data_IF_709089909444
#
_entry.id   IF_709089909444
#
_cell.length_a   1.000
_cell.length_b   1.000
_cell.length_c   1.000
_cell.angle_alpha   90.00
_cell.angle_beta   90.00
_cell.angle_gamma   90.00
#
_symmetry.space_group_name_H-M   'P 1'
#
loop_
_entity.id
_entity.type
_entity.pdbx_description
1 polymer ?
#
# COMPACT_ATOMS: atom_id res chain seq x y z
N UNK A 1 -2.60 -6.01 -15.61
CA UNK A 1 -3.64 -5.20 -14.57
C UNK A 1 -3.38 -3.73 -13.65
N UNK A 2 -3.56 -2.47 -13.56
CA UNK A 2 -3.91 -1.69 -13.12
C UNK A 2 -4.45 -1.64 -11.97
N UNK A 3 -3.84 -1.24 -10.53
CA UNK A 3 -4.66 -0.68 -9.31
C UNK A 3 -4.08 0.35 -8.57
N UNK A 4 -5.23 0.99 -8.41
CA UNK A 4 -4.95 2.20 -7.50
C UNK A 4 -4.89 1.89 -6.21
N UNK A 5 -3.74 2.79 -5.68
CA UNK A 5 -2.91 2.38 -4.16
C UNK A 5 -3.70 3.54 -3.18
N UNK A 6 -4.93 4.18 -2.68
CA UNK A 6 -5.90 5.14 -1.57
C UNK A 6 -5.30 5.01 -0.42
N UNK A 7 -4.01 6.10 0.15
CA UNK A 7 -4.60 6.12 1.32
C UNK A 7 -5.65 6.06 2.36
N UNK A 8 -5.51 5.18 3.52
CA UNK A 8 -7.08 5.38 4.16
C UNK A 8 -6.91 5.92 5.54
N UNK A 9 -5.55 5.17 6.25
CA UNK A 9 -5.29 5.91 7.32
C UNK A 9 -3.56 5.50 7.63
N UNK A 10 -3.08 6.81 8.26
CA UNK A 10 -1.77 6.39 8.55
C UNK A 10 -1.49 6.95 10.12
N UNK A 11 -1.22 6.53 10.76
CA UNK A 11 -0.27 6.83 12.26
C UNK A 11 1.36 6.47 12.32
N UNK A 12 1.70 7.30 12.17
CA UNK A 12 3.23 7.28 11.92
C UNK A 12 4.28 8.17 12.68
N UNK A 13 4.93 7.60 14.01
CA UNK A 13 5.36 8.50 15.21
C UNK A 13 6.54 8.62 14.68
N UNK A 14 7.30 7.89 14.24
CA UNK A 14 8.80 7.47 13.98
C UNK A 14 8.76 6.86 12.78
N UNK A 15 10.68 6.44 12.26
CA UNK A 15 10.58 6.04 10.81
C UNK A 15 10.94 4.57 11.00
N UNK A 16 10.63 3.85 12.47
CA UNK A 16 10.31 2.56 12.95
C UNK A 16 9.59 2.46 14.10
N UNK A 17 8.46 2.95 13.87
CA UNK A 17 6.94 3.05 14.58
C UNK A 17 6.14 3.36 13.60
N UNK A 18 5.20 2.72 13.24
CA UNK A 18 3.94 3.18 12.75
C UNK A 18 2.66 1.95 12.14
N UNK A 19 2.04 2.55 11.71
CA UNK A 19 0.95 1.89 11.04
C UNK A 19 0.43 2.39 10.05
N UNK A 20 0.00 2.07 8.70
CA UNK A 20 -0.89 2.37 8.03
C UNK A 20 -1.89 1.27 7.05
N UNK A 21 -3.63 1.78 6.80
CA UNK A 21 -3.83 1.05 5.80
C UNK A 21 -4.04 2.01 4.46
N UNK A 22 -3.45 0.91 3.55
CA UNK A 22 -4.13 1.05 2.37
C UNK A 22 -5.30 0.45 1.65
N UNK A 23 -5.97 1.14 0.81
CA UNK A 23 -6.62 0.30 -0.17
C UNK A 23 -6.43 0.14 -1.27
N UNK A 24 -6.56 -0.88 -1.88
CA UNK A 24 -6.53 -1.63 -3.22
C UNK A 24 -7.27 -1.59 -4.40
N UNK A 25 -7.79 -0.35 -4.82
CA UNK A 25 -9.04 0.01 -5.75
C UNK A 25 -8.58 -0.41 -7.38
N UNK A 26 -10.18 -0.62 -7.48
CA UNK A 26 -9.70 -0.92 -9.19
C UNK A 26 -11.11 -0.26 -9.75
N UNK A 27 -11.26 0.27 -10.60
CA UNK A 27 -12.23 1.15 -11.73
C UNK A 27 -12.71 1.96 -10.30
N UNK A 28 -11.90 2.71 -9.23
CA UNK A 28 -12.77 3.55 -8.84
C UNK A 28 -13.26 2.82 -7.12
N UNK A 29 -13.42 1.26 -7.13
CA UNK A 29 -13.71 0.30 -6.34
C UNK A 29 -12.76 -0.34 -5.80
N UNK A 30 -12.64 0.10 -4.34
CA UNK A 30 -11.98 -0.71 -3.20
C UNK A 30 -12.22 -2.49 -3.39
N UNK A 31 -11.19 -3.17 -3.86
CA UNK A 31 -11.50 -4.59 -4.11
C UNK A 31 -10.50 -5.59 -2.49
N UNK A 32 -9.97 -4.46 -2.04
CA UNK A 32 -8.71 -5.03 -0.82
C UNK A 32 -8.29 -3.89 0.15
N UNK A 33 -8.16 -4.27 1.09
CA UNK A 33 -7.61 -4.07 2.04
C UNK A 33 -6.17 -4.19 2.92
N UNK A 34 -5.11 -3.18 2.83
CA UNK A 34 -3.71 -3.32 2.81
C UNK A 34 -3.00 -2.83 4.17
N UNK A 35 -2.95 -3.70 5.39
CA UNK A 35 -2.34 -2.83 6.71
C UNK A 35 -1.60 -3.43 6.74
N UNK A 36 -0.13 -2.35 7.41
CA UNK A 36 0.77 -2.35 7.80
C UNK A 36 1.18 -1.74 9.25
N UNK A 37 2.02 -2.64 9.67
CA UNK A 37 1.93 -2.11 11.04
C UNK A 37 3.34 -2.36 11.82
N UNK A 38 4.30 -1.52 12.08
CA UNK A 38 5.31 -2.18 12.44
C UNK A 38 6.02 -1.46 13.63
N UNK A 39 7.24 -1.82 14.37
CA UNK A 39 7.83 -1.24 15.71
C UNK A 39 9.47 -1.90 15.21
N UNK A 40 10.22 -1.38 16.88
CA UNK A 40 11.86 -1.79 16.57
C UNK A 40 11.77 -3.32 16.75
N UNK A 41 11.06 -3.77 17.14
CA UNK A 41 10.83 -5.45 17.39
C UNK A 41 10.24 -6.68 16.60
N UNK A 42 9.13 -5.59 15.75
CA UNK A 42 7.91 -6.41 14.34
C UNK A 42 8.12 -5.91 13.64
N UNK A 43 7.94 -6.10 12.62
CA UNK A 43 6.65 -5.66 11.27
C UNK A 43 5.42 -6.82 11.15
N UNK A 44 4.45 -6.46 10.76
CA UNK A 44 3.10 -6.97 10.66
C UNK A 44 2.58 -6.49 8.71
N UNK A 45 2.50 -7.50 8.09
CA UNK A 45 1.68 -6.77 6.97
C UNK A 45 0.15 -7.67 6.80
N UNK A 46 -0.73 -7.46 6.66
CA UNK A 46 -2.18 -8.22 6.50
C UNK A 46 -2.65 -7.63 5.13
N UNK A 47 -3.25 -8.84 4.39
CA UNK A 47 -4.03 -8.66 3.39
C UNK A 47 -5.37 -9.24 3.56
N UNK A 48 -6.42 -8.41 3.79
CA UNK A 48 -7.94 -7.78 4.03
C UNK A 48 -8.71 -7.88 2.28
N UNK A 49 -9.32 -9.42 1.93
CA UNK A 49 -9.84 -9.62 1.03
C UNK A 49 -9.96 -10.79 0.24
N UNK A 50 -10.38 -11.35 -0.64
CA UNK A 50 -10.54 -12.70 -1.74
C UNK A 50 -9.53 -12.00 -2.87
N UNK A 51 -8.71 -12.68 -2.60
CA UNK A 51 -7.38 -12.48 -3.61
C UNK A 51 -8.10 -13.19 -5.05
N UNK A 52 -8.54 -14.24 -4.95
CA UNK A 52 -8.91 -15.23 -5.98
C UNK A 52 -10.24 -14.65 -7.04
N UNK A 53 -10.82 -13.51 -6.35
CA UNK A 53 -11.88 -12.89 -7.03
C UNK A 53 -11.45 -11.27 -7.22
N UNK A 54 -10.09 -10.97 -6.93
CA UNK A 54 -9.49 -9.44 -7.80
C UNK A 54 -9.54 -9.83 -9.39
N UNK A 55 -9.82 -8.91 -10.10
CA UNK A 55 -9.70 -8.26 -11.22
C UNK A 55 -8.30 -9.25 -12.06
N UNK A 56 -7.70 -8.91 -11.22
CA UNK A 56 -6.32 -9.82 -11.37
C UNK A 56 -5.25 -10.54 -10.50
N UNK A 57 -6.12 -11.85 -9.76
CA UNK A 57 -5.98 -12.49 -8.64
C UNK A 57 -4.05 -12.73 -9.04
N UNK A 58 -3.49 -12.22 -7.54
CA UNK A 58 -2.10 -12.65 -7.76
C UNK A 58 -2.35 -13.32 -5.44
N UNK A 59 -1.22 -13.21 -5.61
CA UNK A 59 -0.42 -14.08 -4.42
C UNK A 59 -0.70 -12.65 -3.22
N UNK A 60 -1.41 -13.07 -2.00
CA UNK A 60 -1.30 -11.67 -1.31
C UNK A 60 -0.08 -10.89 -0.85
N UNK A 61 0.72 -11.86 -0.93
CA UNK A 61 2.48 -11.59 -0.83
C UNK A 61 2.80 -10.45 -1.54
N UNK A 62 2.42 -10.36 -3.03
CA UNK A 62 2.58 -9.95 -4.12
C UNK A 62 1.61 -8.66 -4.10
N UNK A 63 0.65 -8.71 -3.87
CA UNK A 63 -0.38 -7.65 -3.25
C UNK A 63 -0.09 -6.84 -2.03
N UNK A 64 0.43 -6.99 -1.13
CA UNK A 64 1.28 -6.94 0.22
C UNK A 64 2.81 -5.77 -0.64
N UNK A 65 3.79 -6.62 -1.21
CA UNK A 65 4.81 -5.97 -1.10
C UNK A 65 4.77 -4.87 -2.68
N UNK A 66 4.24 -4.78 -3.35
CA UNK A 66 4.20 -4.13 -4.84
C UNK A 66 3.71 -2.28 -4.40
N UNK A 67 2.92 -2.11 -3.20
CA UNK A 67 2.50 -1.00 -2.94
C UNK A 67 3.29 -0.17 -1.98
N UNK A 68 4.20 -1.05 -1.39
CA UNK A 68 5.10 -0.41 -0.86
C UNK A 68 6.21 -0.22 -1.54
N UNK A 69 6.89 -0.89 -2.78
CA UNK A 69 7.67 -0.59 -4.29
C UNK A 69 7.10 0.45 -4.71
N UNK A 70 6.09 1.16 -4.94
CA UNK A 70 5.83 2.31 -5.60
C UNK A 70 5.35 3.34 -4.65
N UNK A 71 5.63 3.25 -3.35
CA UNK A 71 5.13 4.78 -2.56
C UNK A 71 7.10 5.00 -2.34
N UNK A 72 7.85 4.23 -2.59
CA UNK A 72 8.96 4.25 -1.87
C UNK A 72 10.02 4.75 -3.55
N UNK A 73 9.56 4.59 -4.42
CA UNK A 73 9.89 5.01 -5.67
C UNK A 73 9.21 6.54 -5.92
N UNK A 74 7.96 6.92 -5.45
CA UNK A 74 7.38 7.68 -5.33
C UNK A 74 8.12 8.89 -4.25
N UNK A 75 8.34 8.39 -3.66
CA UNK A 75 9.12 9.21 -2.80
C UNK A 75 10.02 10.39 -2.75
N UNK A 76 10.28 11.43 -2.94
CA UNK A 76 11.12 12.69 -3.03
C UNK A 76 11.99 13.18 -1.82
N UNK A 77 12.72 13.76 -1.86
CA UNK A 77 13.67 14.82 -0.63
C UNK A 77 12.77 15.34 0.08
N UNK A 78 11.51 15.87 -0.68
CA UNK A 78 10.46 16.80 -0.01
C UNK A 78 9.39 16.29 1.06
N UNK A 79 9.28 15.20 0.74
CA UNK A 79 8.64 14.09 1.47
C UNK A 79 9.21 13.57 2.73
N UNK A 80 8.24 13.54 4.08
CA UNK A 80 8.74 13.74 5.33
C UNK A 80 8.55 11.73 5.85
N UNK A 81 7.39 11.75 5.40
CA UNK A 81 7.07 10.19 5.83
C UNK A 81 6.47 9.70 4.68
N UNK A 82 6.91 8.27 3.99
CA UNK A 82 6.68 7.45 3.09
C UNK A 82 4.72 7.94 2.38
N UNK A 83 4.31 8.11 3.28
CA UNK A 83 2.74 8.82 2.95
C UNK A 83 2.41 9.70 2.44
N UNK A 84 3.71 10.63 2.79
CA UNK A 84 3.11 12.13 2.00
C UNK A 84 3.32 11.94 0.69
N UNK A 85 3.84 10.77 -0.38
CA UNK A 85 3.44 10.64 -2.01
C UNK A 85 1.88 10.93 -1.79
N UNK A 86 0.75 11.17 -1.35
CA UNK A 86 0.15 11.22 -1.42
C UNK A 86 -1.10 12.00 -1.58
N UNK A 87 0.18 13.36 -0.81
CA UNK A 87 -0.11 14.19 -0.92
C UNK A 87 -0.44 15.11 -2.56
N UNK A 88 0.36 14.85 -2.96
CA UNK A 88 0.90 15.23 -4.35
C UNK A 88 0.88 14.08 -5.75
N UNK A 89 0.80 13.12 -5.28
CA UNK A 89 1.12 11.91 -6.65
C UNK A 89 -0.02 10.61 -5.97
N UNK A 90 -0.59 10.37 -7.54
CA UNK A 90 -1.17 9.06 -7.74
C UNK A 90 -0.62 7.96 -7.83
N UNK A 91 -1.00 6.74 -6.91
CA UNK A 91 -0.06 6.10 -6.60
C UNK A 91 -0.73 4.60 -7.89
N UNK A 92 -0.05 4.29 -8.33
CA UNK A 92 -0.71 2.77 -9.20
C UNK A 92 0.76 1.92 -8.80
N UNK A 93 -0.07 0.70 -8.73
CA UNK A 93 0.99 -0.76 -9.09
C UNK A 93 0.10 -1.11 -10.36
N UNK A 94 1.46 -2.07 -11.00
CA UNK A 94 0.85 -3.02 -12.46
C UNK A 94 1.44 -4.36 -11.79
N UNK A 95 0.26 -4.93 -11.95
CA UNK A 95 0.34 -6.73 -11.95
C UNK A 95 0.92 -7.00 -13.40
N UNK A 96 1.74 -7.86 -13.50
CA UNK A 96 2.01 -8.78 -15.15
C UNK A 96 1.65 -10.45 -14.49
N UNK A 97 1.63 -11.12 -15.33
CA UNK A 97 1.90 -12.52 -15.22
C UNK A 97 3.20 -12.99 -15.46
#
# INVERSE_FOLDING_TARGET
MTYEITLIEADIRAPLNGNMKLSLDHEGVSKAQLEYSWDTEQFTAVFRGHAPSLPFPAHPTDLLQKPIQALNKAKTADHHLITDVFLDQKITIHLTK
#
